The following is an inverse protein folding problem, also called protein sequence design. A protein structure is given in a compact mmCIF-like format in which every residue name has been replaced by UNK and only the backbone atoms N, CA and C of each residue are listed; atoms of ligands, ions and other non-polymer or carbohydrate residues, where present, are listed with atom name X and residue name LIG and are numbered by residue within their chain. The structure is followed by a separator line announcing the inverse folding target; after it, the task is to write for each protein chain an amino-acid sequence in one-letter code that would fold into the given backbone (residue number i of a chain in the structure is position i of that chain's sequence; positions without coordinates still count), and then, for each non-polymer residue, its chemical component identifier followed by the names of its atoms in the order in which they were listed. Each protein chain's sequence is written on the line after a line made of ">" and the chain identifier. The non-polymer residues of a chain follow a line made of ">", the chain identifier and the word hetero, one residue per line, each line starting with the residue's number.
data_IF_515398923448
#
_entry.id   IF_515398923448
#
_cell.length_a   1.000
_cell.length_b   1.000
_cell.length_c   1.000
_cell.angle_alpha   90.00
_cell.angle_beta   90.00
_cell.angle_gamma   90.00
#
_symmetry.space_group_name_H-M   'P 1'
#
loop_
_entity.id
_entity.type
_entity.pdbx_description
1 polymer ?
#
# COMPACT_ATOMS: atom_id res chain seq x y z
N UNK A 1 -46.21 -30.15 -23.82
CA UNK A 1 -45.68 -30.77 -24.02
C UNK A 1 -44.62 -30.31 -26.06
N UNK A 2 -43.52 -29.95 -26.16
CA UNK A 2 -42.17 -29.74 -25.30
C UNK A 2 -41.33 -29.15 -26.64
N UNK A 3 -40.62 -27.97 -26.32
CA UNK A 3 -39.51 -27.91 -25.41
C UNK A 3 -38.78 -26.65 -26.23
N UNK A 4 -38.34 -25.49 -25.81
CA UNK A 4 -37.76 -24.95 -26.31
C UNK A 4 -36.25 -25.04 -26.20
N UNK A 5 -35.26 -25.17 -26.91
CA UNK A 5 -33.88 -25.04 -26.49
C UNK A 5 -33.40 -23.82 -26.45
N UNK A 6 -32.92 -23.18 -25.76
CA UNK A 6 -32.24 -22.62 -25.34
C UNK A 6 -30.41 -22.77 -25.42
N UNK A 7 -30.16 -21.99 -26.34
CA UNK A 7 -28.58 -21.93 -26.64
C UNK A 7 -27.73 -21.10 -26.01
N UNK A 8 -27.08 -22.13 -24.92
CA UNK A 8 -25.64 -21.58 -24.60
C UNK A 8 -24.55 -21.32 -25.29
N UNK A 9 -24.84 -20.32 -26.21
CA UNK A 9 -23.63 -19.58 -27.01
C UNK A 9 -23.07 -18.01 -26.56
N UNK A 10 -23.54 -17.85 -25.04
CA UNK A 10 -22.70 -16.30 -24.94
C UNK A 10 -21.70 -16.82 -23.52
N UNK A 11 -21.58 -17.62 -23.03
CA UNK A 11 -20.38 -18.14 -21.56
C UNK A 11 -19.18 -17.91 -22.23
N UNK A 12 -19.16 -19.11 -23.44
CA UNK A 12 -17.64 -19.66 -24.31
C UNK A 12 -17.40 -18.85 -25.27
N UNK A 13 -17.88 -17.65 -25.26
CA UNK A 13 -17.37 -16.46 -25.94
C UNK A 13 -15.77 -15.44 -24.84
N UNK A 14 -16.72 -15.52 -23.72
CA UNK A 14 -15.55 -14.68 -22.82
C UNK A 14 -14.65 -15.63 -22.08
N UNK A 15 -14.82 -17.07 -22.14
CA UNK A 15 -14.09 -17.87 -21.75
C UNK A 15 -12.62 -18.42 -22.51
N UNK A 16 -12.81 -18.00 -24.12
CA UNK A 16 -12.22 -18.23 -24.92
C UNK A 16 -11.14 -17.10 -24.79
N UNK A 17 -12.16 -15.89 -24.76
CA UNK A 17 -11.06 -14.34 -25.00
C UNK A 17 -9.84 -14.36 -23.59
N UNK A 18 -10.66 -14.81 -22.82
CA UNK A 18 -9.59 -14.67 -21.16
C UNK A 18 -8.97 -16.08 -21.40
N UNK A 19 -9.01 -17.21 -22.12
CA UNK A 19 -7.94 -18.35 -22.40
C UNK A 19 -6.69 -17.70 -23.12
N UNK A 20 -7.22 -16.80 -24.18
CA UNK A 20 -6.13 -16.45 -25.03
C UNK A 20 -5.23 -15.15 -24.57
N UNK A 21 -6.11 -14.30 -23.16
CA UNK A 21 -5.34 -13.24 -22.59
C UNK A 21 -4.33 -14.02 -21.85
N UNK A 22 -4.83 -15.50 -20.78
CA UNK A 22 -3.93 -16.14 -20.47
C UNK A 22 -2.32 -16.78 -20.67
N UNK A 23 -3.00 -17.84 -22.07
CA UNK A 23 -1.89 -18.18 -22.95
C UNK A 23 -0.74 -16.89 -23.22
N UNK A 24 -0.57 -15.80 -23.57
CA UNK A 24 0.31 -15.20 -23.94
C UNK A 24 0.44 -14.51 -22.26
N UNK A 25 0.55 -14.42 -21.50
CA UNK A 25 0.93 -14.70 -20.22
C UNK A 25 1.91 -15.72 -19.32
N UNK A 26 1.94 -16.81 -20.15
CA UNK A 26 2.69 -17.90 -19.85
C UNK A 26 3.65 -17.78 -20.68
N UNK A 27 4.91 -17.65 -19.67
CA UNK A 27 6.35 -17.84 -21.05
C UNK A 27 6.21 -19.64 -21.71
N UNK A 28 7.17 -19.03 -22.71
CA UNK A 28 7.24 -20.78 -23.38
C UNK A 28 8.15 -21.34 -22.67
N UNK A 29 8.13 -22.70 -22.75
CA UNK A 29 9.08 -23.51 -22.46
C UNK A 29 8.65 -24.57 -21.42
N UNK A 30 9.87 -25.40 -20.64
CA UNK A 30 9.08 -26.60 -19.76
C UNK A 30 10.09 -26.64 -18.58
N UNK A 31 10.56 -25.12 -18.21
CA UNK A 31 11.21 -24.72 -17.40
C UNK A 31 9.96 -25.06 -15.64
N UNK A 32 10.87 -25.78 -14.37
CA UNK A 32 9.95 -25.31 -13.14
C UNK A 32 8.86 -23.71 -13.06
N UNK A 33 9.74 -22.69 -13.25
CA UNK A 33 9.09 -21.73 -13.12
C UNK A 33 7.97 -21.91 -14.41
N UNK A 34 7.97 -22.01 -15.31
CA UNK A 34 6.68 -22.28 -16.32
C UNK A 34 5.50 -23.14 -16.13
N UNK A 35 6.21 -23.65 -15.53
CA UNK A 35 4.95 -25.04 -15.37
C UNK A 35 4.17 -24.23 -14.15
N UNK A 36 4.60 -23.60 -13.10
CA UNK A 36 4.04 -23.00 -11.86
C UNK A 36 3.34 -21.74 -12.62
N UNK A 37 3.65 -21.45 -12.96
CA UNK A 37 2.70 -20.28 -13.98
C UNK A 37 1.73 -20.50 -14.94
N UNK A 38 1.87 -21.61 -15.69
CA UNK A 38 0.65 -22.50 -15.91
C UNK A 38 -0.30 -23.05 -15.04
N UNK A 39 0.43 -23.39 -13.70
CA UNK A 39 -0.97 -24.18 -12.84
C UNK A 39 -1.66 -23.00 -12.28
N UNK A 40 -0.43 -21.93 -11.96
CA UNK A 40 -1.25 -20.44 -11.63
C UNK A 40 -2.60 -19.86 -12.42
N UNK A 41 -2.27 -19.60 -13.27
CA UNK A 41 -2.99 -18.53 -14.37
C UNK A 41 -4.08 -19.83 -15.29
N UNK A 42 -3.31 -20.39 -15.55
CA UNK A 42 -4.43 -21.48 -16.36
C UNK A 42 -5.33 -23.00 -15.84
N UNK A 43 -4.62 -23.46 -15.63
CA UNK A 43 -5.04 -24.32 -14.32
C UNK A 43 -5.70 -23.92 -13.01
N UNK A 44 -5.19 -22.91 -12.14
CA UNK A 44 -5.60 -22.31 -11.12
C UNK A 44 -5.39 -22.86 -10.18
N UNK A 45 -4.50 -24.13 -10.38
CA UNK A 45 -4.44 -24.42 -8.95
C UNK A 45 -2.96 -23.87 -8.15
N UNK A 46 -3.28 -23.16 -7.32
CA UNK A 46 -2.75 -22.01 -6.47
C UNK A 46 -1.32 -23.18 -5.73
N UNK A 47 -2.09 -24.22 -5.09
CA UNK A 47 -1.41 -24.49 -4.03
C UNK A 47 -0.27 -25.76 -4.68
N UNK A 48 -0.46 -26.22 -5.80
CA UNK A 48 0.48 -27.04 -6.46
C UNK A 48 1.39 -26.26 -7.16
N UNK A 49 0.82 -24.66 -7.79
CA UNK A 49 2.06 -23.60 -8.19
C UNK A 49 2.83 -23.36 -7.18
N UNK A 50 2.31 -23.05 -6.54
CA UNK A 50 3.35 -22.77 -4.93
C UNK A 50 4.55 -23.78 -4.78
N UNK A 51 4.36 -24.98 -4.94
CA UNK A 51 5.44 -25.68 -4.98
C UNK A 51 6.26 -25.95 -5.76
N UNK A 52 5.32 -25.36 -7.14
CA UNK A 52 6.48 -25.32 -8.42
C UNK A 52 7.64 -24.11 -8.53
N UNK A 53 6.87 -23.32 -7.86
CA UNK A 53 7.56 -21.78 -7.65
C UNK A 53 8.97 -22.12 -6.94
N UNK A 54 8.39 -22.92 -5.52
CA UNK A 54 9.69 -23.24 -4.46
C UNK A 54 10.77 -24.07 -5.47
N UNK A 55 10.31 -25.11 -6.42
CA UNK A 55 10.97 -26.09 -7.47
C UNK A 55 11.75 -24.98 -8.13
N UNK A 56 11.18 -24.07 -8.74
CA UNK A 56 12.14 -23.14 -9.33
C UNK A 56 12.93 -21.83 -9.06
N UNK A 57 13.06 -21.82 -7.57
CA UNK A 57 13.87 -21.05 -6.54
C UNK A 57 14.96 -22.14 -6.34
N UNK A 58 14.70 -23.39 -5.90
CA UNK A 58 16.22 -23.91 -5.55
C UNK A 58 16.89 -24.85 -6.72
N UNK A 59 16.37 -24.88 -7.93
CA UNK A 59 16.65 -25.13 -9.05
C UNK A 59 17.37 -23.64 -10.31
N UNK A 60 17.30 -22.81 -9.47
CA UNK A 60 17.85 -21.05 -9.69
C UNK A 60 17.08 -21.14 -10.71
N UNK A 61 16.16 -21.70 -11.22
CA UNK A 61 15.64 -20.85 -12.69
C UNK A 61 14.12 -19.80 -12.11
N UNK A 62 14.95 -18.61 -12.48
CA UNK A 62 14.03 -17.03 -12.37
C UNK A 62 13.56 -16.93 -11.16
N UNK A 63 14.93 -17.13 -10.24
CA UNK A 63 14.64 -16.80 -8.75
C UNK A 63 14.34 -15.48 -8.33
N UNK A 64 14.16 -14.52 -8.95
CA UNK A 64 13.22 -12.97 -8.97
C UNK A 64 12.17 -13.23 -8.83
N UNK A 65 11.64 -13.91 -9.87
CA UNK A 65 10.38 -13.44 -10.59
C UNK A 65 9.77 -14.85 -9.66
N UNK A 66 10.38 -15.96 -9.95
CA UNK A 66 9.48 -17.27 -8.81
C UNK A 66 9.21 -16.84 -7.36
N UNK A 67 10.16 -16.02 -6.63
CA UNK A 67 10.04 -15.58 -5.21
C UNK A 67 9.18 -14.63 -5.03
N UNK A 68 8.95 -13.47 -5.81
CA UNK A 68 7.89 -12.49 -6.17
C UNK A 68 6.57 -13.00 -6.53
N UNK A 69 6.51 -14.02 -7.50
CA UNK A 69 5.11 -14.29 -8.07
C UNK A 69 4.75 -15.42 -6.84
N UNK A 70 5.82 -16.61 -6.00
CA UNK A 70 5.22 -17.54 -5.12
C UNK A 70 4.55 -16.63 -4.16
N UNK A 71 5.38 -15.10 -3.66
CA UNK A 71 4.51 -14.61 -2.51
C UNK A 71 3.36 -14.15 -2.71
N UNK A 72 2.99 -13.20 -3.79
CA UNK A 72 1.79 -13.33 -4.05
C UNK A 72 0.53 -13.97 -4.28
N UNK A 73 0.73 -15.13 -5.01
CA UNK A 73 0.23 -16.04 -4.68
C UNK A 73 -0.37 -16.71 -3.23
N UNK A 74 1.08 -16.75 -2.23
CA UNK A 74 0.45 -17.23 -0.83
C UNK A 74 0.01 -16.07 -0.47
N UNK A 75 -0.16 -14.74 -0.26
CA UNK A 75 -0.65 -13.52 -0.51
C UNK A 75 -2.36 -13.74 -0.62
N UNK A 76 -2.80 -14.12 -1.62
CA UNK A 76 -4.05 -14.74 -2.17
C UNK A 76 -4.79 -15.81 -1.31
N UNK A 77 -4.05 -16.84 -1.10
CA UNK A 77 -4.34 -17.71 0.05
C UNK A 77 -4.48 -17.71 0.96
N UNK A 78 -4.54 -16.57 1.39
CA UNK A 78 -4.18 -16.24 2.84
C UNK A 78 -3.36 -16.45 4.01
N UNK A 79 -1.99 -16.76 3.33
CA UNK A 79 -0.74 -17.69 3.84
C UNK A 79 0.24 -16.15 3.77
N UNK A 80 0.02 -15.33 4.83
CA UNK A 80 0.92 -14.15 4.30
C UNK A 80 1.97 -14.02 5.51
N UNK A 81 2.14 -14.80 6.05
CA UNK A 81 3.17 -14.90 7.28
C UNK A 81 4.15 -15.53 6.48
N UNK A 82 4.01 -16.67 5.98
CA UNK A 82 4.40 -18.05 5.24
C UNK A 82 5.27 -17.01 4.01
N UNK A 83 4.11 -15.90 3.44
CA UNK A 83 5.05 -15.54 2.26
C UNK A 83 6.56 -14.47 2.56
N UNK A 84 5.99 -13.96 3.89
CA UNK A 84 6.98 -13.43 4.31
C UNK A 84 8.28 -14.34 5.07
N UNK A 85 8.35 -15.14 5.29
CA UNK A 85 9.02 -16.36 6.08
C UNK A 85 10.06 -16.63 4.51
N UNK A 86 9.46 -16.76 3.79
CA UNK A 86 10.14 -17.11 2.27
C UNK A 86 10.78 -16.06 1.44
N UNK A 87 10.27 -15.05 1.79
CA UNK A 87 11.05 -14.03 1.30
C UNK A 87 12.33 -13.73 1.72
N UNK A 88 11.97 -13.89 3.23
CA UNK A 88 13.24 -13.18 4.35
C UNK A 88 13.78 -15.00 3.85
N UNK A 89 13.73 -16.01 3.86
CA UNK A 89 14.44 -16.51 3.29
C UNK A 89 15.48 -16.91 2.38
N UNK A 90 15.07 -16.60 1.10
CA UNK A 90 15.40 -16.81 -0.20
C UNK A 90 16.02 -15.13 -0.46
N UNK A 91 15.43 -14.00 -0.37
CA UNK A 91 15.65 -12.90 -1.06
C UNK A 91 17.44 -12.61 -0.98
N UNK A 92 18.11 -13.23 -0.34
CA UNK A 92 19.88 -13.08 -0.38
C UNK A 92 20.01 -13.92 -1.67
N UNK A 93 19.24 -14.72 -2.13
CA UNK A 93 19.85 -15.61 -3.72
C UNK A 93 18.93 -14.88 -5.07
N UNK A 94 18.47 -13.96 -4.38
CA UNK A 94 17.99 -12.74 -5.80
C UNK A 94 18.52 -11.53 -5.66
N UNK A 95 18.56 -10.99 -7.20
CA UNK A 95 19.42 -9.79 -7.59
C UNK A 95 19.14 -8.60 -6.79
N UNK A 96 20.20 -7.77 -6.33
CA UNK A 96 19.85 -6.49 -6.12
C UNK A 96 18.72 -5.71 -6.50
N UNK A 97 18.18 -5.81 -8.05
CA UNK A 97 17.51 -5.02 -8.73
C UNK A 97 15.99 -5.55 -7.98
N UNK A 98 15.97 -6.89 -8.03
CA UNK A 98 14.76 -7.32 -7.36
C UNK A 98 14.77 -7.17 -5.64
N UNK A 99 15.60 -6.38 -5.04
CA UNK A 99 14.92 -6.11 -3.60
C UNK A 99 14.50 -5.28 -3.21
N UNK A 100 14.66 -3.90 -4.31
CA UNK A 100 13.60 -3.20 -3.98
C UNK A 100 12.03 -3.52 -4.63
N UNK A 101 11.71 -4.42 -5.05
CA UNK A 101 10.10 -4.78 -5.34
C UNK A 101 9.98 -5.84 -4.10
N UNK A 102 11.02 -6.90 -3.78
CA UNK A 102 10.65 -7.50 -2.72
C UNK A 102 10.06 -7.06 -1.52
N UNK A 103 10.71 -5.35 -0.75
CA UNK A 103 10.78 -4.39 0.08
C UNK A 103 9.46 -4.30 0.21
N UNK A 104 9.01 -4.06 -1.04
CA UNK A 104 8.17 -3.33 -1.24
C UNK A 104 6.66 -3.85 -1.17
N UNK A 105 6.86 -5.53 -1.54
CA UNK A 105 6.07 -6.59 -0.94
C UNK A 105 5.92 -6.80 0.09
N UNK A 106 7.46 -6.93 1.06
CA UNK A 106 7.07 -7.40 2.52
C UNK A 106 6.51 -6.00 2.76
N UNK A 107 6.83 -4.44 2.52
CA UNK A 107 5.88 -3.82 3.36
C UNK A 107 4.20 -4.07 3.79
N UNK A 108 3.44 -4.62 2.36
CA UNK A 108 2.36 -4.82 1.70
C UNK A 108 1.87 -5.58 2.78
N UNK A 109 2.96 -7.08 2.69
CA UNK A 109 2.93 -8.50 3.61
C UNK A 109 2.68 -7.65 5.19
N UNK A 110 3.53 -6.81 5.74
CA UNK A 110 3.53 -6.69 7.13
C UNK A 110 2.46 -5.82 7.77
N UNK A 111 1.78 -4.96 6.96
CA UNK A 111 0.38 -4.11 6.77
C UNK A 111 -0.70 -5.28 6.55
N UNK A 112 -0.42 -5.98 6.32
CA UNK A 112 -1.77 -7.67 6.15
C UNK A 112 -1.04 -8.32 7.53
N UNK A 113 -0.57 -8.56 7.89
CA UNK A 113 0.04 -9.34 9.04
C UNK A 113 -0.43 -8.44 10.54
N UNK A 114 -0.38 -6.85 10.19
CA UNK A 114 -0.25 -6.00 11.91
C UNK A 114 1.20 -6.17 12.18
N UNK A 115 2.30 -6.42 11.62
CA UNK A 115 4.13 -6.40 11.66
C UNK A 115 4.12 -4.97 12.08
N UNK A 116 3.70 -4.03 12.10
CA UNK A 116 4.27 -3.26 12.39
C UNK A 116 5.58 -2.24 13.16
N UNK A 117 6.13 -3.30 14.16
CA UNK A 117 7.79 -3.42 14.19
C UNK A 117 8.79 -3.54 12.89
N UNK A 118 8.40 -4.55 12.24
CA UNK A 118 9.14 -4.29 11.09
C UNK A 118 8.75 -3.81 10.09
N UNK A 119 7.52 -3.04 9.62
CA UNK A 119 7.45 -2.05 8.87
C UNK A 119 8.01 -0.98 9.37
N UNK A 120 8.50 -0.17 10.64
CA UNK A 120 8.83 0.85 10.57
C UNK A 120 10.46 0.24 10.51
N UNK A 121 11.06 -0.96 11.26
CA UNK A 121 12.35 -0.62 10.81
C UNK A 121 12.60 -0.71 9.09
N UNK A 122 11.96 -1.83 8.64
CA UNK A 122 12.17 -1.58 6.65
C UNK A 122 12.23 -0.20 6.37
N UNK A 123 10.72 0.51 6.53
CA UNK A 123 10.56 2.09 6.23
C UNK A 123 11.87 2.93 6.43
N UNK A 124 12.28 2.54 8.00
CA UNK A 124 14.27 3.24 8.52
C UNK A 124 14.76 3.10 7.28
N UNK A 125 15.15 1.66 7.19
CA UNK A 125 16.41 1.24 6.32
C UNK A 125 15.95 1.51 5.17
N UNK A 126 14.97 1.75 4.18
CA UNK A 126 14.78 2.48 2.98
C UNK A 126 15.07 3.94 2.93
N UNK A 127 14.56 4.79 4.22
CA UNK A 127 14.61 6.07 4.26
C UNK A 127 16.66 6.28 4.55
N UNK A 128 17.65 5.47 5.21
CA UNK A 128 18.76 5.56 4.97
C UNK A 128 19.77 5.26 3.48
N UNK A 129 18.87 4.53 3.20
CA UNK A 129 19.75 4.24 1.83
C UNK A 129 19.36 5.19 0.58
N UNK A 130 18.02 6.39 0.52
CA UNK A 130 17.82 7.28 0.45
C UNK A 130 19.16 8.21 0.96
N UNK A 131 19.44 8.26 2.15
CA UNK A 131 20.03 8.94 2.67
C UNK A 131 21.65 9.44 2.16
N UNK A 132 22.02 8.01 2.40
CA UNK A 132 23.59 7.25 1.77
C UNK A 132 23.62 7.89 0.32
N UNK A 133 22.73 7.61 -0.30
CA UNK A 133 22.65 7.57 -1.86
C UNK A 133 22.91 6.45 -2.52
N UNK A 134 22.30 5.54 -1.80
CA UNK A 134 22.41 4.03 -2.11
C UNK A 134 21.14 3.37 -2.97
N UNK A 135 20.30 4.03 -2.28
CA UNK A 135 18.72 3.88 -3.31
C UNK A 135 18.63 4.31 -4.60
N UNK A 136 19.74 5.20 -4.88
CA UNK A 136 19.49 6.07 -6.03
C UNK A 136 20.71 5.94 -7.29
N UNK A 137 21.66 5.38 -6.85
CA UNK A 137 22.91 5.09 -6.75
C UNK A 137 24.01 6.68 -7.44
N UNK A 138 23.59 7.64 -6.29
CA UNK A 138 23.83 8.86 -6.36
C UNK A 138 23.15 9.95 -7.34
N UNK A 139 22.26 9.83 -8.15
CA UNK A 139 20.88 10.29 -9.27
C UNK A 139 20.24 10.74 -8.31
N UNK A 140 19.77 12.00 -8.95
CA UNK A 140 18.52 12.62 -8.23
C UNK A 140 16.97 11.96 -8.57
N UNK A 141 16.88 10.80 -9.38
CA UNK A 141 15.82 10.54 -9.97
C UNK A 141 16.20 8.72 -10.58
N UNK A 142 15.00 7.97 -10.76
CA UNK A 142 15.39 6.64 -11.05
C UNK A 142 13.75 6.08 -11.90
N UNK A 143 14.28 5.70 -12.58
CA UNK A 143 13.13 5.06 -13.95
C UNK A 143 12.06 3.81 -12.82
N UNK A 144 11.37 4.05 -12.19
CA UNK A 144 10.39 3.61 -11.76
C UNK A 144 9.23 3.05 -12.52
N UNK A 145 8.53 1.85 -12.37
CA UNK A 145 7.29 0.80 -13.48
C UNK A 145 6.41 0.89 -12.51
N UNK A 146 5.26 1.16 -12.76
CA UNK A 146 3.55 0.80 -12.29
C UNK A 146 2.61 1.08 -13.09
N UNK A 147 1.89 -0.32 -13.25
CA UNK A 147 1.20 -0.69 -13.73
C UNK A 147 1.35 -1.08 -15.58
N UNK A 148 2.67 -1.51 -15.89
CA UNK A 148 3.06 -1.63 -16.98
C UNK A 148 3.86 -0.19 -17.12
N UNK A 149 3.57 1.11 -16.99
CA UNK A 149 4.49 2.35 -17.32
C UNK A 149 5.54 2.60 -17.01
N UNK A 150 6.47 3.00 -17.40
CA UNK A 150 7.29 3.82 -16.79
C UNK A 150 7.65 4.79 -16.32
N UNK A 151 8.21 5.44 -15.60
CA UNK A 151 7.77 6.77 -14.67
C UNK A 151 9.34 6.79 -13.94
N UNK A 152 9.45 8.42 -14.08
CA UNK A 152 10.54 9.14 -13.23
C UNK A 152 9.99 9.24 -12.00
N UNK A 153 10.40 8.54 -11.25
CA UNK A 153 10.98 8.96 -9.74
C UNK A 153 12.01 9.52 -9.14
N UNK A 154 11.80 11.03 -8.37
CA UNK A 154 12.70 11.76 -7.45
C UNK A 154 13.18 11.12 -6.03
N UNK A 155 14.21 11.16 -5.84
CA UNK A 155 14.29 11.11 -4.46
C UNK A 155 13.49 12.24 -3.31
N UNK A 156 12.55 12.69 -3.57
CA UNK A 156 12.11 14.21 -2.92
C UNK A 156 10.62 13.00 -3.05
N UNK A 157 10.50 12.91 -3.95
CA UNK A 157 9.06 11.82 -4.26
C UNK A 157 8.66 10.42 -3.26
N UNK A 158 10.15 10.13 -3.19
CA UNK A 158 10.28 8.32 -3.01
C UNK A 158 10.49 9.05 -1.42
N UNK A 159 11.58 9.97 -0.88
CA UNK A 159 11.49 10.05 0.88
C UNK A 159 9.90 10.45 1.09
N UNK A 160 8.94 11.24 0.42
CA UNK A 160 7.97 11.88 0.79
C UNK A 160 6.95 10.74 1.15
N UNK A 161 7.44 9.65 0.32
CA UNK A 161 5.89 8.69 0.06
C UNK A 161 6.58 7.70 1.40
N UNK A 162 8.23 7.52 1.56
CA UNK A 162 8.54 6.74 2.63
C UNK A 162 7.95 7.31 4.25
N UNK A 163 7.99 8.62 4.35
CA UNK A 163 7.82 9.12 4.96
C UNK A 163 5.90 9.29 5.55
N UNK A 164 5.33 9.44 4.54
CA UNK A 164 3.97 9.27 4.77
C UNK A 164 3.25 7.98 5.16
N UNK A 165 3.99 6.34 4.33
CA UNK A 165 3.93 5.31 5.03
C UNK A 165 4.81 4.94 6.54
N UNK A 166 5.93 5.89 6.42
CA UNK A 166 5.98 5.45 8.23
C UNK A 166 5.07 6.18 9.07
N UNK A 167 4.72 7.59 8.72
CA UNK A 167 3.75 7.80 9.36
C UNK A 167 2.36 7.25 10.20
N UNK A 168 2.10 6.27 8.97
CA UNK A 168 0.73 5.27 9.23
C UNK A 168 1.14 4.55 9.90
N UNK A 169 2.47 3.72 9.61
CA UNK A 169 3.01 2.76 11.18
C UNK A 169 2.74 3.36 12.43
N UNK A 170 3.85 4.39 12.20
CA UNK A 170 2.94 5.33 14.10
C UNK A 170 2.01 5.11 14.34
N UNK A 171 1.28 5.64 13.52
CA UNK A 171 0.11 5.45 13.75
C UNK A 171 -0.59 4.81 14.45
N UNK A 172 -0.54 3.40 13.86
CA UNK A 172 -1.04 2.14 14.64
C UNK A 172 -0.05 1.94 15.78
N UNK A 173 0.72 1.96 15.78
CA UNK A 173 1.49 2.12 17.62
C UNK A 173 0.76 3.14 18.57
N UNK A 174 0.18 3.92 17.66
CA UNK A 174 -0.34 5.08 18.74
C UNK A 174 1.13 6.18 19.01
N UNK A 175 1.94 5.72 18.80
CA UNK A 175 2.84 7.08 18.88
C UNK A 175 3.24 7.95 18.08
N UNK A 176 1.89 9.02 18.30
CA UNK A 176 1.38 10.04 17.71
C UNK A 176 2.18 11.30 17.62
N UNK A 177 2.83 11.53 18.25
CA UNK A 177 4.18 12.56 18.79
C UNK A 177 5.03 11.89 17.27
N UNK A 178 5.70 10.75 17.09
CA UNK A 178 6.18 10.69 16.02
C UNK A 178 5.83 9.95 14.43
N UNK A 179 4.53 9.89 14.09
CA UNK A 179 3.70 10.52 13.15
C UNK A 179 3.94 11.59 12.89
N UNK A 180 3.25 12.38 13.94
CA UNK A 180 2.98 13.99 13.71
C UNK A 180 4.51 14.45 12.91
N UNK A 181 5.56 14.22 13.47
CA UNK A 181 6.80 14.75 13.11
C UNK A 181 7.01 14.43 11.39
N UNK A 182 6.89 12.75 11.47
CA UNK A 182 7.26 12.40 9.69
C UNK A 182 6.28 12.99 9.03
N UNK A 183 5.18 13.11 9.28
CA UNK A 183 3.88 13.29 8.32
C UNK A 183 3.79 15.02 8.28
N UNK A 184 4.37 16.05 9.09
CA UNK A 184 5.24 17.05 8.50
C UNK A 184 6.37 17.25 7.63
N UNK A 185 7.24 16.46 8.03
CA UNK A 185 8.25 16.26 7.41
C UNK A 185 8.04 15.51 5.75
N UNK A 186 6.72 14.75 5.65
CA UNK A 186 6.62 14.21 4.11
C UNK A 186 5.79 15.41 3.61
N UNK A 187 4.74 16.41 4.43
CA UNK A 187 3.89 17.42 3.67
C UNK A 187 4.85 18.54 3.15
N UNK A 188 5.76 18.56 4.24
CA UNK A 188 7.06 20.08 3.49
C UNK A 188 7.76 19.66 2.12
N UNK A 189 8.31 18.03 1.86
CA UNK A 189 8.49 17.43 0.97
C UNK A 189 7.45 17.63 -0.48
N UNK A 190 6.57 16.64 -0.46
CA UNK A 190 5.52 17.17 -0.95
C UNK A 190 4.55 17.17 -0.96
N UNK A 191 3.43 18.59 -0.70
CA UNK A 191 2.30 18.49 0.23
C UNK A 191 0.92 18.01 -1.02
N UNK A 192 0.22 17.27 -0.27
CA UNK A 192 -1.04 16.29 -0.87
C UNK A 192 -2.06 15.94 0.07
N UNK A 193 -2.88 16.56 -0.55
CA UNK A 193 -4.42 16.60 0.73
C UNK A 193 -5.17 15.17 1.50
N UNK A 194 -4.05 13.94 0.65
CA UNK A 194 -4.14 12.71 1.42
C UNK A 194 -3.37 12.85 2.98
N UNK A 195 -1.64 13.15 2.46
CA UNK A 195 -0.93 13.73 3.74
C UNK A 195 -1.49 14.59 4.38
N UNK A 196 -2.15 15.50 4.19
CA UNK A 196 -2.36 16.56 5.08
C UNK A 196 -3.85 15.84 6.01
N UNK A 197 -4.41 15.24 5.43
CA UNK A 197 -5.72 14.20 6.20
C UNK A 197 -5.40 13.77 7.07
N UNK A 198 -4.09 12.95 6.91
CA UNK A 198 -3.84 11.68 7.56
C UNK A 198 -2.94 12.90 8.64
N UNK A 199 -2.33 13.85 8.64
CA UNK A 199 -1.77 14.77 10.07
C UNK A 199 -2.97 15.15 10.47
N UNK A 200 -4.22 15.63 10.02
CA UNK A 200 -5.23 15.82 10.74
C UNK A 200 -5.67 15.07 11.69
N UNK A 201 -5.98 13.95 10.89
CA UNK A 201 -5.93 12.72 11.66
C UNK A 201 -5.05 12.65 12.90
N UNK A 202 -3.94 12.38 12.51
CA UNK A 202 -2.66 12.37 13.81
C UNK A 202 -3.06 13.61 14.90
N UNK A 203 -3.12 15.18 14.69
CA UNK A 203 -3.38 15.92 15.31
C UNK A 203 -4.63 15.84 16.23
N UNK A 204 -5.89 14.99 15.67
CA UNK A 204 -7.35 14.53 16.05
C UNK A 204 -7.24 13.96 17.51
N UNK A 205 -6.20 12.43 17.32
CA UNK A 205 -5.67 11.72 18.13
C UNK A 205 -4.68 12.33 19.33
N UNK A 206 -4.37 13.16 19.22
CA UNK A 206 -3.37 13.84 20.03
C UNK A 206 -4.26 14.91 21.20
N UNK A 207 -5.84 15.02 20.74
CA UNK A 207 -6.24 16.55 20.80
C UNK A 207 -5.73 17.09 20.91
N UNK A 208 -5.34 17.61 19.81
CA UNK A 208 -4.72 19.55 18.93
C UNK A 208 -5.85 19.36 17.73
N UNK A 209 -7.39 19.80 18.22
CA UNK A 209 -8.48 19.86 17.61
C UNK A 209 -7.64 21.20 16.82
N UNK A 210 -7.24 22.22 17.42
CA UNK A 210 -7.34 23.74 16.73
C UNK A 210 -6.34 23.16 15.77
N UNK A 211 -4.91 22.96 15.89
CA UNK A 211 -4.35 22.52 14.61
C UNK A 211 -4.80 21.40 13.76
N UNK A 212 -5.32 20.84 13.96
CA UNK A 212 -6.25 19.49 13.00
C UNK A 212 -6.61 20.35 11.76
N UNK A 213 -7.97 21.16 12.42
CA UNK A 213 -8.98 22.00 12.01
C UNK A 213 -7.96 23.03 10.75
N UNK A 214 -6.96 23.39 11.31
CA UNK A 214 -6.03 24.48 10.43
C UNK A 214 -5.56 23.53 8.89
N UNK A 215 -5.19 22.54 9.10
CA UNK A 215 -4.55 21.41 7.99
C UNK A 215 -5.56 21.18 7.56
N UNK A 216 -6.75 20.83 7.55
CA UNK A 216 -8.09 20.28 7.25
C UNK A 216 -8.86 21.91 6.13
N UNK A 217 -8.86 22.85 6.77
CA UNK A 217 -8.91 24.07 6.02
C UNK A 217 -7.85 24.26 4.48
N UNK A 218 -6.98 23.69 4.95
CA UNK A 218 -6.40 24.07 4.05
C UNK A 218 -6.26 23.24 2.79
N UNK A 219 -6.18 21.65 2.84
CA UNK A 219 -6.89 21.17 1.94
C UNK A 219 -8.40 21.94 1.50
N UNK A 220 -9.38 22.21 2.25
CA UNK A 220 -10.59 22.44 1.86
C UNK A 220 -10.34 23.90 0.81
N UNK A 221 -9.80 24.90 1.01
CA UNK A 221 -10.05 25.76 0.48
C UNK A 221 -8.77 25.99 -0.92
N UNK A 222 -7.86 24.99 -0.89
CA UNK A 222 -7.13 24.50 -2.20
C UNK A 222 -7.59 23.39 -2.84
N UNK A 223 -8.37 22.83 -2.71
CA UNK A 223 -8.74 21.43 -3.42
C UNK A 223 -10.24 22.49 -4.05
N UNK A 224 -10.77 23.59 -4.69
CA UNK A 224 -11.99 24.22 -5.01
C UNK A 224 -11.65 23.55 -6.55
N UNK A 225 -10.80 23.42 -7.34
CA UNK A 225 -10.24 23.72 -8.65
C UNK A 225 -9.88 21.89 -9.00
N UNK A 226 -10.27 21.10 -8.53
CA UNK A 226 -9.55 19.55 -8.71
C UNK A 226 -9.93 18.20 -9.15
N UNK A 227 -9.69 17.92 -10.16
CA UNK A 227 -10.60 16.84 -10.84
C UNK A 227 -9.83 15.40 -9.89
N UNK A 228 -10.02 14.27 -9.68
CA UNK A 228 -9.63 13.03 -9.59
C UNK A 228 -9.25 12.45 -7.87
N UNK A 229 -8.01 12.25 -7.62
CA UNK A 229 -7.56 12.25 -6.19
C UNK A 229 -7.87 13.05 -5.16
N UNK A 230 -7.44 14.57 -5.60
CA UNK A 230 -7.42 15.38 -4.92
C UNK A 230 -8.83 16.08 -4.50
N UNK A 231 -9.98 15.45 -4.99
CA UNK A 231 -11.89 15.53 -4.77
C UNK A 231 -11.50 14.38 -3.89
N UNK A 232 -11.40 13.74 -3.48
CA UNK A 232 -11.07 12.82 -2.50
C UNK A 232 -10.73 13.17 -1.13
N UNK A 233 -9.15 13.59 -1.36
CA UNK A 233 -9.15 13.87 0.04
C UNK A 233 -9.54 15.36 0.54
N UNK A 234 -10.31 16.07 -0.46
CA UNK A 234 -11.12 17.35 -0.10
C UNK A 234 -12.29 16.67 0.75
N UNK A 235 -12.93 15.52 -0.08
CA UNK A 235 -14.13 15.04 0.83
C UNK A 235 -13.88 14.48 2.40
N UNK A 236 -12.68 13.80 2.42
CA UNK A 236 -12.26 13.15 3.59
C UNK A 236 -12.10 14.50 4.29
N UNK A 237 -11.72 15.51 4.24
CA UNK A 237 -11.15 16.33 4.98
C UNK A 237 -12.38 17.35 5.66
N UNK A 238 -13.64 17.51 4.81
CA UNK A 238 -15.15 17.67 5.22
C UNK A 238 -15.14 16.79 6.19
N UNK A 239 -15.32 15.69 6.15
CA UNK A 239 -15.78 14.34 7.00
C UNK A 239 -15.16 15.11 8.21
N UNK A 240 -13.54 15.30 8.44
CA UNK A 240 -12.93 14.91 9.67
C UNK A 240 -13.19 16.39 10.02
N UNK A 241 -13.18 17.50 9.28
CA UNK A 241 -13.68 18.99 9.42
C UNK A 241 -15.37 18.42 10.52
N UNK A 242 -15.78 17.69 10.12
CA UNK A 242 -17.43 17.44 10.94
C UNK A 242 -17.52 16.90 11.84
N UNK A 243 -16.14 15.60 11.80
CA UNK A 243 -16.19 15.47 13.23
C UNK A 243 -15.26 16.14 14.68
N UNK A 244 -14.80 17.38 14.06
CA UNK A 244 -14.39 17.86 15.02
C UNK A 244 -15.50 18.74 15.44
N UNK A 245 -16.17 19.14 14.62
CA UNK A 245 -17.50 19.97 15.36
C UNK A 245 -18.15 19.48 16.40
N UNK A 246 -18.44 17.95 15.79
CA UNK A 246 -18.97 16.88 17.04
C UNK A 246 -18.61 16.71 18.02
N UNK A 247 -16.91 16.99 18.32
CA UNK A 247 -16.26 16.81 19.38
C UNK A 247 -16.45 17.90 20.19
N UNK A 248 -16.24 18.97 19.73
CA UNK A 248 -16.06 20.44 20.09
C UNK A 248 -17.82 20.79 20.15
N UNK A 249 -19.03 20.52 20.09
CA UNK A 249 -19.94 20.70 20.37
C UNK A 249 -20.52 19.98 21.69
N UNK A 250 -20.26 18.79 22.27
CA UNK A 250 -19.99 17.84 23.26
C UNK A 250 -19.44 18.79 24.52
N UNK A 251 -18.56 18.92 24.05
CA UNK A 251 -17.81 19.75 25.23
C UNK A 251 -18.19 20.81 26.05
N UNK A 252 -19.12 21.99 25.05
CA UNK A 252 -19.25 22.80 25.04
C UNK A 252 -21.07 22.28 25.99
N UNK A 253 -21.26 21.36 25.91
CA UNK A 253 -22.72 21.10 27.29
C UNK A 253 -22.06 21.03 28.57
N UNK A 254 -21.21 20.69 28.41
CA UNK A 254 -20.79 19.97 30.12
C UNK A 254 -20.21 21.15 30.93
N UNK A 255 -19.98 22.45 30.23
CA UNK A 255 -19.65 23.30 30.82
C UNK A 255 -20.30 24.46 31.04
N UNK A 256 -21.61 23.98 30.49
CA UNK A 256 -22.86 25.19 30.30
C UNK A 256 -23.78 24.89 31.80
N UNK A 257 -23.83 23.28 32.20
CA UNK A 257 -24.58 22.46 33.48
C UNK A 257 -23.90 22.50 34.48
N UNK A 258 -22.87 22.96 34.61
CA UNK A 258 -21.43 23.48 36.03
C UNK A 258 -22.12 24.78 36.19
N UNK A 259 -22.56 25.80 35.47
CA UNK A 259 -22.71 27.06 35.94
C UNK A 259 -24.60 27.77 36.11
N UNK A 260 -25.06 26.61 35.92
CA UNK A 260 -26.63 26.74 36.37
C UNK A 260 -26.74 26.06 38.03
N UNK A 261 -25.97 25.44 38.75
CA UNK A 261 -25.75 24.95 40.06
C UNK A 261 -25.25 25.65 40.95
N UNK A 262 -24.77 26.87 41.02
CA UNK A 262 -23.66 27.78 42.00
C UNK A 262 -24.38 29.01 41.78
N UNK A 263 -25.65 29.03 41.92
CA UNK A 263 -26.82 30.19 42.07
C UNK A 263 -27.64 30.10 43.33
N UNK A 264 -27.20 30.42 44.03
CA UNK A 264 -28.10 30.72 45.61
C UNK A 264 -27.57 32.00 45.88
#
# INVERSE_FOLDING_TARGET
>A
MEGRFCSNKRVAGVEKKDLFHVIHKVPAGDSPYVRAKHLQLVEKDSFTAILWFWKAINAGDRVDSALKDMAVVMKQQDRAEEAIEAIKSFRHLCSKQAQESLDNLLLDLYKKCGMVGEQIELLKQKLMMICTGEAFNGKSTKTARSHGKKFQLSIKQETSRLLANLGWAYMQQENYQAAEAVYRRAQAMEPDGNKACNLGVCLMKQGNLAGARRVLFGVFNHGGYADGEESKAVHRAVELLGEIEKHGSGCTKDVIEVKEEEGF
#
